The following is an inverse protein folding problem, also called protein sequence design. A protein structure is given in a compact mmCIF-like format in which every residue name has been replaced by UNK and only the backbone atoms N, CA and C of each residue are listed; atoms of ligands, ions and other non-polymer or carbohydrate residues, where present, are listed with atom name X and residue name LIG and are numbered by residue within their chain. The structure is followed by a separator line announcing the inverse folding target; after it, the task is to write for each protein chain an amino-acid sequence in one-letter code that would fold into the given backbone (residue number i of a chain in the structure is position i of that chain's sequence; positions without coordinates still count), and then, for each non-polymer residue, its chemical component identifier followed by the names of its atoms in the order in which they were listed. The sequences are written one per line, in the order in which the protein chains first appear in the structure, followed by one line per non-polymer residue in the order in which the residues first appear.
data_IF_754382246802
#
_entry.id   IF_754382246802
#
_cell.length_a   1.000
_cell.length_b   1.000
_cell.length_c   1.000
_cell.angle_alpha   90.00
_cell.angle_beta   90.00
_cell.angle_gamma   90.00
#
_symmetry.space_group_name_H-M   'P 1'
#
loop_
_entity.id
_entity.type
_entity.pdbx_description
1 polymer ?
#
# COMPACT_ATOMS: atom_id res chain seq x y z
N UNK A 1 18.36 63.94 -64.07
CA UNK A 1 17.39 62.93 -63.01
C UNK A 1 15.90 62.56 -63.16
N UNK A 2 15.72 62.15 -63.74
CA UNK A 2 14.04 61.43 -63.59
C UNK A 2 13.41 61.37 -62.98
N UNK A 3 12.54 62.01 -62.66
CA UNK A 3 11.59 61.97 -61.86
C UNK A 3 11.17 60.77 -61.42
N UNK A 4 10.90 59.78 -60.39
CA UNK A 4 9.98 58.71 -60.22
C UNK A 4 8.26 58.71 -60.68
N UNK A 5 7.90 58.12 -61.99
CA UNK A 5 6.96 57.84 -62.42
C UNK A 5 5.65 57.65 -61.60
N UNK A 6 4.64 58.22 -61.82
CA UNK A 6 3.71 58.21 -60.84
C UNK A 6 3.08 56.89 -60.59
N UNK A 7 2.95 55.86 -61.99
CA UNK A 7 3.09 54.36 -61.63
C UNK A 7 3.77 53.61 -60.27
N UNK A 8 5.10 54.45 -60.23
CA UNK A 8 6.04 53.57 -59.66
C UNK A 8 5.41 54.06 -57.58
N UNK A 9 5.43 55.16 -57.84
CA UNK A 9 4.60 55.48 -56.33
C UNK A 9 3.63 54.70 -56.12
N UNK A 10 2.59 54.79 -56.66
CA UNK A 10 1.27 53.93 -56.57
C UNK A 10 1.62 52.37 -56.50
N UNK A 11 2.44 51.95 -57.28
CA UNK A 11 3.02 50.20 -57.21
C UNK A 11 3.80 50.17 -55.88
N UNK A 12 4.66 51.08 -55.34
CA UNK A 12 5.05 50.99 -54.25
C UNK A 12 4.43 50.83 -52.58
N UNK A 13 3.25 52.01 -53.22
CA UNK A 13 2.02 52.29 -51.89
C UNK A 13 1.40 50.85 -51.95
N UNK A 14 0.61 50.28 -53.22
CA UNK A 14 -0.03 48.69 -53.54
C UNK A 14 0.73 47.80 -52.52
N UNK A 15 1.95 47.72 -52.91
CA UNK A 15 2.82 46.87 -52.26
C UNK A 15 2.75 46.81 -50.92
N UNK A 16 3.51 47.99 -50.11
CA UNK A 16 3.15 48.33 -49.02
C UNK A 16 2.38 47.79 -48.22
N UNK A 17 0.53 47.95 -49.02
CA UNK A 17 -0.51 47.71 -48.38
C UNK A 17 -0.59 46.14 -48.19
N UNK A 18 -0.66 45.40 -49.36
CA UNK A 18 -0.75 43.78 -49.94
C UNK A 18 0.38 43.17 -48.64
N UNK A 19 1.74 44.13 -48.80
CA UNK A 19 2.37 43.37 -47.41
C UNK A 19 1.96 43.53 -45.87
N UNK A 20 1.32 44.61 -45.85
CA UNK A 20 1.01 45.04 -44.13
C UNK A 20 -0.21 44.39 -43.75
N UNK A 21 -1.14 43.77 -44.33
CA UNK A 21 -2.47 43.35 -44.26
C UNK A 21 -2.34 42.17 -43.32
N UNK A 22 -1.03 41.23 -43.39
CA UNK A 22 -0.91 40.19 -42.53
C UNK A 22 -0.19 40.05 -41.47
N UNK A 23 1.02 41.02 -41.72
CA UNK A 23 2.06 41.43 -41.12
C UNK A 23 1.75 42.19 -39.26
N UNK A 24 0.80 43.12 -39.64
CA UNK A 24 0.06 44.00 -38.88
C UNK A 24 -0.73 43.31 -37.71
N UNK A 25 -1.64 42.15 -38.23
CA UNK A 25 -2.01 41.37 -37.63
C UNK A 25 -1.35 40.86 -36.03
N UNK A 26 -0.10 40.10 -36.26
CA UNK A 26 0.78 39.48 -36.05
C UNK A 26 1.71 40.31 -34.75
N UNK A 27 2.10 41.80 -35.28
CA UNK A 27 3.09 42.91 -34.56
C UNK A 27 1.69 43.64 -33.32
N UNK A 28 0.72 43.22 -33.87
CA UNK A 28 0.02 44.20 -32.54
C UNK A 28 -1.32 43.41 -31.71
N UNK A 29 -0.75 42.22 -31.55
CA UNK A 29 -1.20 41.47 -30.39
C UNK A 29 -0.37 42.14 -29.10
N UNK A 30 -0.88 42.67 -28.13
CA UNK A 30 -0.26 43.00 -27.13
C UNK A 30 -0.44 41.52 -26.58
N UNK A 31 0.68 41.36 -25.79
CA UNK A 31 0.69 40.20 -24.50
C UNK A 31 -0.43 40.13 -24.02
N UNK A 32 -0.99 38.33 -23.61
CA UNK A 32 -2.19 38.02 -23.36
C UNK A 32 -3.39 38.78 -23.78
N UNK A 33 -3.34 38.86 -25.23
CA UNK A 33 -4.46 39.66 -26.15
C UNK A 33 -5.11 38.67 -26.68
N UNK A 34 -4.89 37.28 -26.71
CA UNK A 34 -6.11 36.09 -27.09
C UNK A 34 -6.90 35.93 -26.16
N UNK A 35 -7.83 36.06 -26.36
CA UNK A 35 -9.20 35.21 -25.20
C UNK A 35 -9.76 34.40 -25.99
N UNK A 36 -10.64 33.32 -25.53
CA UNK A 36 -11.49 32.43 -25.87
C UNK A 36 -12.20 32.93 -26.84
N UNK A 37 -12.75 34.07 -27.42
CA UNK A 37 -13.65 34.52 -28.63
C UNK A 37 -12.47 34.49 -29.77
N UNK A 38 -11.60 34.54 -29.50
CA UNK A 38 -10.29 34.34 -30.87
C UNK A 38 -9.90 32.73 -31.21
N UNK A 39 -10.42 32.15 -30.04
CA UNK A 39 -9.90 30.63 -30.28
C UNK A 39 -11.02 30.00 -30.67
N UNK A 40 -11.19 29.24 -31.91
CA UNK A 40 -12.21 28.16 -32.38
C UNK A 40 -12.20 26.76 -31.62
N UNK A 41 -12.85 25.79 -31.22
CA UNK A 41 -13.21 24.90 -30.63
C UNK A 41 -12.45 24.33 -30.96
N UNK A 42 -11.29 23.02 -30.37
CA UNK A 42 -10.73 22.31 -30.66
C UNK A 42 -9.48 22.98 -31.59
N UNK A 43 -8.97 24.02 -31.61
CA UNK A 43 -8.09 24.79 -32.15
C UNK A 43 -6.55 24.20 -31.51
N UNK A 44 -6.61 24.88 -29.81
CA UNK A 44 -4.93 24.23 -29.17
C UNK A 44 -5.42 22.81 -29.31
N UNK A 45 -4.56 22.12 -29.82
CA UNK A 45 -4.35 20.70 -29.64
C UNK A 45 -2.54 19.86 -28.74
N UNK A 46 -2.32 18.87 -28.33
CA UNK A 46 -1.22 18.64 -27.78
C UNK A 46 0.18 19.06 -28.75
N UNK A 47 0.08 18.92 -29.52
CA UNK A 47 1.34 19.40 -30.61
C UNK A 47 1.50 20.67 -30.74
N UNK A 48 0.51 21.60 -29.85
CA UNK A 48 0.44 23.15 -30.08
C UNK A 48 0.88 23.76 -28.67
N UNK A 49 0.96 22.36 -27.63
CA UNK A 49 1.37 22.56 -26.56
C UNK A 49 2.78 22.47 -26.17
N UNK A 50 3.72 22.85 -25.52
CA UNK A 50 5.29 22.64 -25.25
C UNK A 50 4.66 21.24 -24.19
N UNK A 51 5.90 20.37 -24.63
CA UNK A 51 5.92 19.28 -23.46
C UNK A 51 6.50 20.16 -22.10
N UNK A 52 5.74 19.74 -20.56
CA UNK A 52 6.38 19.89 -19.64
C UNK A 52 5.92 21.30 -19.08
N UNK A 53 5.27 22.48 -20.16
CA UNK A 53 4.74 23.82 -19.75
C UNK A 53 3.39 23.87 -19.13
N UNK A 54 2.61 22.89 -18.62
CA UNK A 54 1.49 22.80 -18.41
C UNK A 54 1.75 22.42 -16.87
N UNK A 55 1.29 23.06 -15.79
CA UNK A 55 1.37 23.57 -14.13
C UNK A 55 -0.01 22.57 -13.76
N UNK A 56 -0.15 22.26 -12.19
CA UNK A 56 -1.01 21.61 -11.69
C UNK A 56 -2.25 22.90 -11.37
N UNK A 57 -1.74 24.03 -11.92
CA UNK A 57 -3.00 24.84 -11.72
C UNK A 57 -3.56 25.37 -12.82
N UNK A 58 -3.09 24.39 -14.18
CA UNK A 58 -3.67 25.10 -15.36
C UNK A 58 -4.69 24.09 -15.21
N UNK A 59 -4.81 23.05 -14.36
CA UNK A 59 -6.04 22.05 -14.22
C UNK A 59 -7.28 22.27 -13.46
N UNK A 60 -8.77 22.03 -13.83
CA UNK A 60 -9.26 22.28 -13.10
C UNK A 60 -9.19 21.31 -11.29
N UNK A 61 -10.00 21.27 -10.27
CA UNK A 61 -9.43 20.66 -9.21
C UNK A 61 -10.57 19.15 -9.57
N UNK A 62 -9.53 18.30 -9.46
CA UNK A 62 -10.00 16.80 -10.17
C UNK A 62 -9.61 16.04 -11.55
N UNK A 63 -8.94 16.92 -12.25
CA UNK A 63 -8.69 16.52 -13.40
C UNK A 63 -7.83 15.77 -13.28
N UNK A 64 -6.64 16.20 -11.99
CA UNK A 64 -5.48 15.27 -12.45
C UNK A 64 -5.77 14.12 -11.66
N UNK A 65 -4.92 13.02 -12.18
CA UNK A 65 -5.28 11.78 -11.30
C UNK A 65 -3.98 11.85 -9.88
N UNK A 66 -4.16 12.00 -8.96
CA UNK A 66 -3.38 11.61 -7.79
C UNK A 66 -2.54 10.34 -8.22
N UNK A 67 -0.86 11.00 -7.92
CA UNK A 67 -0.26 9.99 -8.23
C UNK A 67 0.08 8.72 -6.94
N UNK A 68 -0.09 7.38 -7.23
CA UNK A 68 0.09 6.39 -6.71
C UNK A 68 0.79 6.42 -5.66
N UNK A 69 0.30 6.92 -4.16
CA UNK A 69 0.78 6.64 -3.15
C UNK A 69 1.72 5.28 -3.17
N UNK A 70 3.30 6.07 -2.58
CA UNK A 70 4.32 5.07 -2.32
C UNK A 70 3.84 4.16 -1.45
N UNK A 71 4.59 2.45 -2.00
CA UNK A 71 4.20 1.68 -0.96
C UNK A 71 4.17 1.75 0.67
N UNK A 72 3.46 1.10 1.43
CA UNK A 72 3.56 1.62 3.23
C UNK A 72 5.36 1.18 3.41
N UNK A 73 5.77 1.30 4.21
CA UNK A 73 7.37 1.23 4.55
C UNK A 73 6.88 -0.23 5.29
N UNK A 74 8.24 -0.41 5.00
CA UNK A 74 8.23 -2.10 5.61
C UNK A 74 7.61 -2.08 7.14
N UNK A 75 7.25 -2.82 8.15
CA UNK A 75 6.72 -2.73 9.64
C UNK A 75 8.15 -3.59 10.37
N UNK A 76 8.19 -2.24 11.26
CA UNK A 76 9.42 -2.47 12.02
C UNK A 76 9.39 -4.20 12.55
N UNK A 77 10.68 -4.60 12.90
CA UNK A 77 10.96 -5.42 13.40
C UNK A 77 10.43 -5.73 14.99
N UNK A 78 9.67 -6.81 15.33
CA UNK A 78 9.19 -7.47 16.66
C UNK A 78 10.35 -7.16 17.43
N UNK A 79 10.16 -6.52 18.75
CA UNK A 79 11.11 -6.58 19.86
C UNK A 79 11.28 -7.56 20.42
N UNK A 80 11.98 -7.83 21.63
CA UNK A 80 12.53 -8.62 22.21
C UNK A 80 11.40 -9.14 22.99
N UNK A 81 10.56 -10.45 22.47
CA UNK A 81 9.80 -10.88 24.25
C UNK A 81 10.28 -11.07 24.98
N UNK A 82 9.45 -10.94 26.14
CA UNK A 82 10.31 -11.03 27.81
C UNK A 82 9.58 -12.43 28.38
N UNK A 83 8.59 -13.05 27.83
CA UNK A 83 8.11 -14.15 28.33
C UNK A 83 7.93 -15.04 27.72
N UNK A 84 8.56 -16.39 28.58
CA UNK A 84 8.56 -17.65 27.95
C UNK A 84 7.60 -18.68 28.45
N UNK A 85 6.71 -19.13 28.34
CA UNK A 85 5.69 -20.38 28.84
C UNK A 85 5.80 -21.82 28.58
N UNK A 86 5.27 -22.48 29.44
CA UNK A 86 5.53 -23.99 28.90
C UNK A 86 4.18 -24.87 29.46
N UNK A 87 3.02 -25.05 28.65
CA UNK A 87 1.74 -25.41 29.22
C UNK A 87 1.67 -26.96 29.01
N UNK A 88 1.38 -28.08 29.98
CA UNK A 88 0.84 -29.32 29.64
C UNK A 88 -0.50 -29.32 30.19
N UNK A 89 -1.62 -29.64 28.66
CA UNK A 89 -2.93 -29.94 29.27
C UNK A 89 -3.39 -30.88 29.67
N UNK A 90 -2.89 -31.99 29.07
CA UNK A 90 -3.44 -33.43 29.98
C UNK A 90 -3.52 -33.40 31.08
N UNK A 91 -4.00 -34.66 31.46
CA UNK A 91 -4.03 -35.42 32.85
C UNK A 91 -2.77 -36.44 33.15
N UNK A 92 -1.77 -36.05 33.40
CA UNK A 92 -0.53 -36.85 33.81
C UNK A 92 -0.80 -37.90 34.83
N UNK A 93 -0.51 -38.95 34.92
CA UNK A 93 -0.47 -40.23 35.86
C UNK A 93 0.67 -40.50 36.45
N UNK A 94 0.78 -39.70 38.06
CA UNK A 94 1.78 -40.10 38.82
C UNK A 94 2.22 -40.91 39.82
N UNK A 95 3.11 -42.16 39.67
CA UNK A 95 2.99 -43.13 40.79
C UNK A 95 3.78 -42.67 42.02
N UNK A 96 2.73 -43.10 43.21
CA UNK A 96 2.87 -42.93 44.27
C UNK A 96 4.29 -43.19 45.18
N UNK A 97 4.68 -43.64 44.42
CA UNK A 97 6.18 -43.84 45.40
C UNK A 97 7.43 -43.06 44.22
N UNK A 98 7.00 -42.34 43.16
CA UNK A 98 8.09 -41.56 43.00
C UNK A 98 8.40 -40.04 44.05
N UNK A 99 9.92 -40.18 44.06
CA UNK A 99 10.04 -38.71 44.66
C UNK A 99 10.27 -37.81 44.31
N UNK A 100 10.26 -37.67 42.56
CA UNK A 100 10.85 -36.66 41.91
C UNK A 100 10.09 -37.06 40.82
N UNK A 101 9.05 -36.44 39.68
CA UNK A 101 8.45 -36.54 38.21
C UNK A 101 8.36 -35.65 37.45
N UNK A 102 8.82 -35.55 36.26
CA UNK A 102 8.78 -34.21 35.25
C UNK A 102 7.67 -33.91 34.57
N UNK A 103 6.43 -32.52 34.74
CA UNK A 103 5.72 -32.66 34.12
C UNK A 103 5.70 -32.07 32.77
N UNK A 104 6.61 -30.66 33.39
CA UNK A 104 7.04 -30.09 31.38
C UNK A 104 8.15 -28.92 31.64
N UNK A 105 8.68 -29.64 30.43
CA UNK A 105 10.58 -28.70 30.74
C UNK A 105 9.77 -26.99 30.05
N UNK A 106 10.79 -26.24 30.71
CA UNK A 106 11.19 -24.93 29.77
C UNK A 106 12.34 -24.27 29.43
N UNK A 107 12.72 -24.55 27.92
CA UNK A 107 14.00 -24.37 27.74
C UNK A 107 13.97 -22.73 27.92
N UNK A 108 15.31 -22.64 28.71
CA UNK A 108 15.54 -20.81 28.73
C UNK A 108 16.89 -20.78 28.40
N UNK A 109 17.00 -19.56 28.10
CA UNK A 109 18.90 -18.83 27.36
C UNK A 109 19.25 -18.86 28.90
N UNK A 110 20.82 -18.57 28.87
CA UNK A 110 21.23 -18.40 30.03
C UNK A 110 20.69 -16.77 30.38
N UNK A 111 20.83 -16.57 31.59
CA UNK A 111 19.97 -15.04 32.11
C UNK A 111 19.11 -15.44 33.43
N UNK A 112 18.79 -14.01 33.93
CA UNK A 112 18.59 -14.03 35.07
C UNK A 112 16.52 -14.07 35.01
N UNK A 113 15.69 -15.16 35.20
CA UNK A 113 14.39 -15.48 35.41
C UNK A 113 13.74 -15.36 36.61
N UNK A 114 12.38 -14.36 36.53
CA UNK A 114 11.08 -15.11 37.78
C UNK A 114 10.79 -16.19 36.65
N UNK A 115 10.20 -16.91 37.52
CA UNK A 115 9.79 -18.07 37.38
C UNK A 115 8.58 -18.33 38.19
N UNK A 116 7.20 -18.78 37.47
CA UNK A 116 5.84 -18.78 38.28
C UNK A 116 5.36 -20.11 37.61
N UNK A 117 5.07 -20.99 38.55
CA UNK A 117 4.19 -22.71 38.02
C UNK A 117 3.07 -23.13 38.26
N UNK A 118 1.60 -23.48 38.04
CA UNK A 118 1.01 -24.07 38.56
C UNK A 118 0.63 -24.82 38.27
N UNK A 119 0.16 -26.37 38.86
CA UNK A 119 0.00 -27.48 38.83
C UNK A 119 -1.18 -27.86 39.99
N UNK A 120 -2.42 -28.14 39.57
CA UNK A 120 -3.32 -28.40 40.61
C UNK A 120 -3.16 -30.01 40.16
N UNK A 121 -3.44 -30.64 42.02
CA UNK A 121 -3.21 -32.19 41.87
C UNK A 121 -4.14 -32.75 42.31
N UNK A 122 -4.96 -33.47 41.27
CA UNK A 122 -5.72 -34.60 41.85
C UNK A 122 -5.65 -36.10 42.09
N UNK A 123 -5.64 -36.17 43.37
CA UNK A 123 -5.68 -37.82 43.82
C UNK A 123 -7.08 -38.94 43.24
N UNK A 124 -6.34 -39.59 42.11
CA UNK A 124 -7.63 -40.81 41.98
C UNK A 124 -7.44 -41.89 42.71
N UNK A 125 -7.97 -42.71 43.54
CA UNK A 125 -7.48 -44.17 44.18
C UNK A 125 -8.48 -44.85 43.20
N UNK A 126 -7.40 -45.20 42.34
CA UNK A 126 -8.27 -46.81 41.85
C UNK A 126 -8.08 -47.89 42.37
N UNK A 127 -8.68 -48.32 43.43
CA UNK A 127 -8.73 -50.00 43.87
C UNK A 127 -9.08 -50.83 42.50
N UNK A 128 -7.22 -51.12 42.49
CA UNK A 128 -6.80 -52.41 41.26
C UNK A 128 -7.70 -53.35 42.06
N UNK A 129 -8.87 -54.22 41.65
CA UNK A 129 -9.37 -55.30 42.22
C UNK A 129 -8.94 -56.24 41.55
N UNK A 130 -7.93 -57.04 42.57
CA UNK A 130 -6.94 -58.42 41.70
C UNK A 130 -8.44 -59.07 41.21
N UNK A 131 -7.94 -59.22 39.29
CA UNK A 131 -8.36 -60.22 38.82
C UNK A 131 -9.39 -60.53 38.65
N UNK A 132 -10.67 -59.96 38.08
CA UNK A 132 -12.35 -60.61 37.29
C UNK A 132 -11.97 -61.61 36.85
N UNK A 133 -11.83 -62.98 36.98
CA UNK A 133 -11.88 -64.04 36.70
C UNK A 133 -12.85 -64.44 36.43
N UNK A 134 -13.30 -64.58 34.81
CA UNK A 134 -14.77 -64.06 34.03
C UNK A 134 -14.83 -65.83 34.56
N UNK A 135 -15.75 -65.88 35.24
CA UNK A 135 -16.41 -67.25 34.92
C UNK A 135 -16.98 -67.65 33.53
N UNK A 136 -17.17 -68.63 33.05
CA UNK A 136 -17.94 -68.73 31.67
C UNK A 136 -18.97 -69.11 32.28
N UNK A 137 -20.52 -68.44 32.29
CA UNK A 137 -21.78 -68.71 31.97
C UNK A 137 -21.88 -69.73 31.22
N UNK A 138 -21.97 -71.26 31.80
CA UNK A 138 -22.74 -72.48 31.59
C UNK A 138 -23.67 -72.05 30.73
N UNK A 139 -23.75 -71.96 29.29
CA UNK A 139 -25.34 -72.35 28.41
C UNK A 139 -25.62 -73.89 28.34
N UNK A 140 -26.53 -74.21 29.57
CA UNK A 140 -27.56 -75.46 30.21
C UNK A 140 -28.39 -75.12 28.79
N UNK A 141 -28.47 -76.15 27.81
CA UNK A 141 -29.28 -76.62 27.26
C UNK A 141 -30.42 -77.48 27.95
N UNK A 142 -31.25 -77.55 26.96
CA UNK A 142 -33.08 -78.38 27.05
C UNK A 142 -33.35 -77.88 28.07
#
# INVERSE_FOLDING_TARGET
MKPPSPALVVALIALAVALGGTGYAVTQLPKNSVGTAQIKKNAVTGAKVKAGSLEASDFKPGQLLAGQNGAAGATGARGPSNGFTAYDGGATSMPLTATSYTITTLALPAGNFVVSARAPVLASLSAQWPNQTVYPVGTRGR
#
